data_IF_999115221905
#
_entry.id   IF_999115221905
#
_cell.length_a   1.000
_cell.length_b   1.000
_cell.length_c   1.000
_cell.angle_alpha   90.00
_cell.angle_beta   90.00
_cell.angle_gamma   90.00
#
_symmetry.space_group_name_H-M   'P 1'
#
loop_
_entity.id
_entity.type
_entity.pdbx_description
1 polymer ?
#
# COMPACT_ATOMS: atom_id res chain seq x y z
N UNK A 1 -8.71 15.12 13.53
CA UNK A 1 -7.30 15.88 13.96
C UNK A 1 -6.97 16.88 13.89
N UNK A 2 -6.25 17.30 14.18
CA UNK A 2 -5.68 19.05 14.65
C UNK A 2 -4.93 19.36 13.63
N UNK A 3 -5.35 19.31 11.99
CA UNK A 3 -4.01 19.36 11.10
C UNK A 3 -3.88 20.64 10.31
N UNK A 4 -4.81 21.41 10.80
CA UNK A 4 -4.66 22.94 10.59
C UNK A 4 -3.19 23.99 11.06
N UNK A 5 -2.63 24.19 10.22
CA UNK A 5 -1.12 25.25 10.01
C UNK A 5 0.14 24.19 10.62
N UNK A 6 -0.51 23.38 10.47
CA UNK A 6 0.68 22.49 10.71
C UNK A 6 1.48 22.03 9.94
N UNK A 7 2.82 21.47 9.84
CA UNK A 7 4.23 21.58 8.84
C UNK A 7 3.95 20.15 7.78
N UNK A 8 4.14 20.40 6.42
CA UNK A 8 3.75 19.53 5.60
C UNK A 8 4.65 19.20 5.06
N UNK A 9 4.84 17.53 5.07
CA UNK A 9 6.31 16.60 4.26
C UNK A 9 6.55 17.74 2.98
N UNK A 10 8.19 17.90 2.64
CA UNK A 10 8.38 17.91 1.18
C UNK A 10 8.71 16.37 0.67
N UNK A 11 8.51 15.08 1.12
CA UNK A 11 9.05 14.05 0.77
C UNK A 11 7.62 13.13 0.10
N UNK A 12 7.04 13.94 -0.82
CA UNK A 12 5.58 13.65 -1.86
C UNK A 12 5.86 14.00 -3.32
N UNK A 13 5.32 13.08 -3.81
CA UNK A 13 5.67 12.97 -5.25
C UNK A 13 3.76 13.09 -5.54
N UNK A 14 3.33 13.79 -6.29
CA UNK A 14 2.07 13.50 -6.88
C UNK A 14 1.83 12.96 -8.36
N UNK A 15 1.48 11.67 -8.46
CA UNK A 15 1.53 11.33 -9.77
C UNK A 15 0.28 11.36 -10.20
N UNK A 16 -1.04 11.46 -9.44
CA UNK A 16 -2.43 11.74 -9.37
C UNK A 16 -2.68 11.71 -10.86
N UNK A 17 -2.57 12.95 -11.72
CA UNK A 17 -2.96 13.60 -12.89
C UNK A 17 -1.94 12.78 -13.92
N UNK A 18 -1.18 11.83 -14.10
CA UNK A 18 -0.60 10.97 -14.98
C UNK A 18 -1.30 9.65 -14.98
N UNK A 19 -1.31 9.81 -16.67
CA UNK A 19 -2.36 8.63 -17.31
C UNK A 19 -1.02 7.30 -16.84
N UNK A 20 -1.76 6.23 -16.43
CA UNK A 20 -0.55 5.37 -16.23
C UNK A 20 -0.40 4.74 -17.40
N UNK A 21 0.53 4.67 -17.74
CA UNK A 21 0.62 4.75 -19.43
C UNK A 21 1.59 3.14 -19.39
N UNK A 22 1.05 1.93 -18.51
CA UNK A 22 1.59 0.83 -18.13
C UNK A 22 0.63 -0.22 -18.67
N UNK A 23 0.79 -0.42 -20.15
CA UNK A 23 0.40 -1.40 -21.44
C UNK A 23 -0.20 -0.54 -22.43
N UNK A 24 -0.08 0.62 -22.64
CA UNK A 24 -0.84 1.07 -24.07
C UNK A 24 0.52 1.37 -25.03
N UNK A 25 1.76 1.28 -24.90
CA UNK A 25 2.38 0.88 -25.67
C UNK A 25 3.34 -0.32 -26.84
N UNK A 26 1.86 -0.74 -27.61
CA UNK A 26 1.62 -1.80 -28.43
C UNK A 26 0.74 -1.13 -29.40
N UNK A 27 1.09 0.05 -30.28
CA UNK A 27 0.70 0.17 -31.70
C UNK A 27 0.48 -1.36 -32.52
N UNK A 28 -0.81 -1.99 -32.94
CA UNK A 28 -1.32 -2.97 -33.50
C UNK A 28 -1.98 -3.80 -32.75
N UNK A 29 -3.29 -4.24 -33.82
CA UNK A 29 -4.58 -4.63 -33.15
C UNK A 29 -4.18 -6.13 -32.57
N UNK A 30 -4.21 -6.30 -31.18
CA UNK A 30 -4.43 -7.47 -30.77
C UNK A 30 -5.62 -7.83 -29.90
N UNK A 31 -6.61 -8.87 -30.42
CA UNK A 31 -7.78 -8.83 -30.05
C UNK A 31 -7.43 -9.84 -28.61
N UNK A 32 -6.55 -9.87 -27.69
CA UNK A 32 -6.02 -10.66 -26.23
C UNK A 32 -6.32 -9.83 -25.74
N UNK A 33 -5.96 -8.48 -25.35
CA UNK A 33 -6.39 -7.56 -24.60
C UNK A 33 -7.99 -7.58 -24.03
N UNK A 34 -8.79 -7.95 -24.95
CA UNK A 34 -9.96 -7.87 -24.55
C UNK A 34 -10.43 -9.02 -24.29
N UNK A 35 -9.88 -10.29 -24.22
CA UNK A 35 -10.10 -11.01 -23.60
C UNK A 35 -9.85 -11.62 -22.37
N UNK A 36 -9.41 -10.69 -21.63
CA UNK A 36 -8.55 -10.95 -20.24
C UNK A 36 -9.72 -10.84 -19.30
N UNK A 37 -10.44 -9.74 -19.35
CA UNK A 37 -11.60 -9.89 -18.32
C UNK A 37 -12.54 -10.94 -18.23
N UNK A 38 -12.85 -11.42 -19.53
CA UNK A 38 -13.55 -12.15 -19.56
C UNK A 38 -13.49 -13.52 -19.24
N UNK A 39 -12.36 -13.50 -19.43
CA UNK A 39 -11.97 -15.05 -18.67
C UNK A 39 -11.32 -15.17 -17.59
N UNK A 40 -10.63 -14.11 -16.74
CA UNK A 40 -10.89 -13.91 -15.44
C UNK A 40 -12.67 -13.77 -14.83
N UNK A 41 -12.94 -13.11 -15.56
CA UNK A 41 -14.34 -13.79 -15.13
C UNK A 41 -15.51 -15.05 -14.69
N UNK A 42 -14.92 -15.95 -15.99
CA UNK A 42 -15.46 -17.19 -16.02
C UNK A 42 -14.65 -18.54 -15.30
N UNK A 43 -13.06 -18.44 -15.51
CA UNK A 43 -12.05 -18.99 -15.25
C UNK A 43 -11.26 -18.97 -14.18
N UNK A 44 -11.25 -18.35 -13.13
CA UNK A 44 -10.29 -17.57 -12.42
C UNK A 44 -8.61 -17.66 -13.09
N UNK A 45 -7.73 -17.63 -11.67
CA UNK A 45 -6.37 -17.55 -11.75
C UNK A 45 -5.96 -18.85 -12.95
N UNK A 46 -6.62 -20.14 -13.00
CA UNK A 46 -6.28 -21.35 -13.45
C UNK A 46 -6.20 -20.76 -15.25
N UNK A 47 -7.22 -19.84 -15.63
CA UNK A 47 -7.62 -19.31 -17.03
C UNK A 47 -6.57 -18.50 -17.52
N UNK A 48 -6.04 -17.71 -16.66
CA UNK A 48 -4.72 -16.95 -16.42
C UNK A 48 -3.37 -17.91 -17.20
N UNK A 49 -3.08 -18.98 -16.22
CA UNK A 49 -1.99 -19.90 -16.56
C UNK A 49 -2.44 -20.44 -18.28
N UNK A 50 -3.31 -21.25 -17.98
CA UNK A 50 -3.48 -21.44 -19.61
C UNK A 50 -3.08 -20.89 -20.45
N UNK A 51 -3.83 -18.97 -20.77
CA UNK A 51 -3.38 -18.22 -21.53
C UNK A 51 -2.01 -17.63 -21.49
N UNK A 52 -1.26 -18.14 -20.42
CA UNK A 52 -0.08 -17.51 -20.58
C UNK A 52 0.93 -18.39 -21.37
N UNK A 53 0.82 -19.84 -20.80
CA UNK A 53 1.32 -21.03 -21.44
C UNK A 53 1.00 -21.33 -22.50
N UNK A 54 -0.59 -20.87 -23.52
CA UNK A 54 -0.54 -21.13 -24.83
C UNK A 54 0.10 -19.67 -25.53
N UNK A 55 0.72 -18.72 -25.18
CA UNK A 55 1.07 -17.71 -25.59
C UNK A 55 2.91 -18.11 -25.92
N UNK A 56 3.33 -18.85 -24.98
CA UNK A 56 4.24 -19.62 -24.95
C UNK A 56 4.54 -20.50 -25.83
N UNK A 57 3.89 -21.74 -25.83
CA UNK A 57 3.64 -22.66 -26.59
C UNK A 57 3.73 -22.27 -28.15
N UNK A 58 2.40 -21.25 -28.48
CA UNK A 58 2.64 -20.43 -29.84
C UNK A 58 3.79 -19.93 -30.28
N UNK A 59 4.86 -19.29 -29.39
CA UNK A 59 5.39 -18.34 -29.53
C UNK A 59 6.92 -19.05 -29.78
N UNK A 60 7.02 -20.35 -29.53
CA UNK A 60 7.99 -21.63 -28.85
C UNK A 60 8.19 -22.55 -30.95
N UNK A 61 6.47 -22.90 -31.37
CA UNK A 61 6.48 -23.35 -32.56
C UNK A 61 6.10 -22.80 -33.72
N UNK A 62 6.87 -21.35 -33.94
CA UNK A 62 7.63 -21.07 -34.96
C UNK A 62 6.84 -20.01 -35.83
N UNK A 63 7.48 -19.06 -35.67
CA UNK A 63 7.25 -17.71 -36.43
C UNK A 63 6.80 -17.53 -38.06
N UNK A 64 5.62 -16.83 -37.84
CA UNK A 64 5.45 -16.26 -39.02
C UNK A 64 5.77 -14.96 -39.46
N UNK A 65 6.55 -14.60 -40.04
CA UNK A 65 7.63 -13.75 -40.71
C UNK A 65 6.62 -12.55 -40.83
N UNK A 66 7.02 -10.67 -40.75
CA UNK A 66 6.92 -10.37 -41.10
C UNK A 66 7.90 -8.99 -41.08
N UNK A 67 9.30 -8.42 -41.71
CA UNK A 67 9.88 -7.76 -42.35
C UNK A 67 9.23 -6.25 -42.37
N UNK A 68 9.65 -5.35 -41.55
CA UNK A 68 9.14 -4.12 -42.02
C UNK A 68 10.33 -2.84 -40.56
N UNK A 69 11.23 -2.81 -40.79
CA UNK A 69 12.27 -1.88 -40.16
C UNK A 69 11.31 -0.60 -40.14
N UNK A 70 11.48 0.10 -39.33
CA UNK A 70 11.62 1.23 -38.37
C UNK A 70 12.74 1.58 -37.85
N UNK A 71 13.16 2.27 -37.70
CA UNK A 71 14.65 2.97 -36.86
C UNK A 71 13.24 3.68 -35.71
N UNK A 72 13.96 3.41 -34.43
CA UNK A 72 13.20 3.96 -33.39
C UNK A 72 14.19 5.72 -33.52
N UNK A 73 13.29 6.81 -34.05
CA UNK A 73 13.65 7.81 -33.16
C UNK A 73 13.43 8.10 -31.96
N UNK A 74 14.89 7.86 -30.92
CA UNK A 74 14.64 8.33 -29.81
C UNK A 74 14.47 10.11 -29.56
N UNK A 75 13.51 10.25 -29.31
CA UNK A 75 13.26 11.86 -28.75
C UNK A 75 12.38 11.48 -27.56
N UNK A 76 12.97 11.28 -26.30
CA UNK A 76 12.34 11.15 -24.62
C UNK A 76 10.96 11.91 -25.06
N UNK A 77 10.28 11.44 -24.78
CA UNK A 77 9.14 12.12 -24.70
C UNK A 77 8.82 12.74 -23.38
N UNK A 78 8.87 13.92 -22.77
CA UNK A 78 8.76 14.22 -21.98
C UNK A 78 7.34 13.94 -21.40
N UNK A 79 6.82 13.58 -20.36
CA UNK A 79 5.62 13.09 -19.95
C UNK A 79 4.96 14.45 -19.75
N UNK A 80 3.92 14.72 -19.83
CA UNK A 80 3.07 15.98 -19.98
C UNK A 80 2.45 15.95 -18.32
N UNK A 81 3.32 16.31 -17.51
CA UNK A 81 2.83 16.36 -15.82
C UNK A 81 1.58 16.65 -16.22
N UNK A 82 0.24 15.89 -15.80
CA UNK A 82 -1.09 16.21 -15.61
C UNK A 82 -1.14 17.19 -14.65
N UNK A 83 -2.27 17.93 -14.62
CA UNK A 83 -2.74 18.68 -12.96
C UNK A 83 -2.98 17.71 -12.11
N UNK A 84 -2.71 17.72 -11.25
CA UNK A 84 -3.12 17.19 -9.75
C UNK A 84 -4.80 17.05 -9.37
N UNK A 85 -5.32 15.50 -9.18
CA UNK A 85 -7.07 15.49 -9.40
C UNK A 85 -6.38 15.28 -7.76
N UNK A 86 -5.72 15.26 -6.90
CA UNK A 86 -5.69 15.30 -5.00
C UNK A 86 -6.84 16.58 -5.18
N UNK A 87 -7.59 16.66 -3.90
CA UNK A 87 -8.24 17.88 -3.32
C UNK A 87 -7.31 18.66 -2.65
N UNK A 88 -7.47 19.35 -1.85
CA UNK A 88 -6.26 20.43 -1.37
C UNK A 88 -6.42 19.86 0.34
N UNK A 89 -8.06 19.09 0.56
CA UNK A 89 -7.97 18.26 2.33
C UNK A 89 -7.09 17.14 2.33
N UNK A 90 -6.95 16.35 0.89
CA UNK A 90 -6.87 15.06 0.75
C UNK A 90 -5.02 15.19 0.72
N UNK A 91 -4.73 16.09 0.16
CA UNK A 91 -3.08 16.57 -0.06
C UNK A 91 -2.75 17.12 1.32
N UNK A 92 -3.49 18.03 2.14
CA UNK A 92 -2.68 18.35 3.44
C UNK A 92 -2.86 17.06 4.09
N UNK A 93 -3.83 16.20 4.22
CA UNK A 93 -3.85 15.32 5.06
C UNK A 93 -2.73 14.71 5.20
N UNK A 94 -2.07 13.39 3.87
CA UNK A 94 -1.10 12.87 3.39
C UNK A 94 0.12 14.08 4.04
N UNK A 95 0.25 14.98 3.31
CA UNK A 95 1.58 15.69 3.28
C UNK A 95 1.65 16.36 5.31
N UNK A 96 0.81 16.19 5.86
CA UNK A 96 1.14 16.79 7.31
C UNK A 96 1.40 15.81 8.20
N UNK A 97 0.09 14.47 7.98
CA UNK A 97 0.52 13.09 8.39
C UNK A 97 2.22 12.45 7.90
N UNK A 98 2.32 12.68 6.72
CA UNK A 98 3.41 11.89 6.89
C UNK A 98 5.03 12.96 7.46
N UNK A 99 4.59 14.49 7.72
CA UNK A 99 5.71 15.05 8.22
C UNK A 99 5.70 14.62 9.83
N UNK A 100 4.53 14.54 10.30
CA UNK A 100 4.45 14.06 11.85
C UNK A 100 5.05 12.97 12.34
N UNK A 101 5.08 11.66 10.98
CA UNK A 101 5.65 10.73 11.43
C UNK A 101 7.46 10.86 11.68
N UNK A 102 7.54 11.21 10.33
CA UNK A 102 8.76 12.04 10.04
C UNK A 102 9.69 12.67 11.30
N UNK A 103 9.12 13.40 12.24
CA UNK A 103 9.58 14.44 12.89
C UNK A 103 9.55 13.36 14.54
N UNK A 104 8.59 12.44 14.29
CA UNK A 104 8.33 11.19 15.61
C UNK A 104 9.22 10.38 15.51
N UNK A 105 9.53 9.67 14.62
CA UNK A 105 10.24 8.79 14.32
C UNK A 105 12.19 9.06 14.41
N UNK A 106 12.22 10.66 13.45
CA UNK A 106 13.65 11.03 13.80
C UNK A 106 14.23 11.05 15.24
N UNK A 107 13.42 11.37 15.94
CA UNK A 107 13.12 11.52 17.00
C UNK A 107 13.48 10.31 17.85
N UNK A 108 12.78 9.46 17.34
CA UNK A 108 12.67 7.81 18.41
C UNK A 108 13.34 6.96 17.90
N UNK A 109 14.17 7.35 16.57
CA UNK A 109 14.86 5.95 16.16
C UNK A 109 16.58 6.78 15.62
N UNK A 110 17.66 6.47 16.29
CA UNK A 110 18.95 7.39 15.81
C UNK A 110 19.14 7.16 14.12
N UNK A 111 19.02 6.35 13.78
CA UNK A 111 19.16 5.61 12.13
C UNK A 111 17.64 5.89 11.43
N UNK A 112 16.73 7.13 11.77
CA UNK A 112 15.77 7.14 10.72
C UNK A 112 16.01 7.83 9.43
N UNK A 113 15.27 7.52 8.31
CA UNK A 113 15.60 8.02 7.22
C UNK A 113 14.20 8.24 6.69
N UNK A 114 13.59 9.58 6.34
CA UNK A 114 12.10 9.69 5.88
C UNK A 114 12.17 9.15 4.70
N UNK A 115 10.74 8.37 4.35
CA UNK A 115 10.48 7.87 2.94
C UNK A 115 9.67 8.75 2.08
N UNK A 116 9.53 8.16 0.65
CA UNK A 116 8.82 9.47 0.24
C UNK A 116 7.67 8.73 0.16
N UNK A 117 6.35 9.34 -0.28
CA UNK A 117 4.74 9.10 -0.23
C UNK A 117 4.79 9.42 -2.38
N UNK A 118 3.98 8.52 -2.66
CA UNK A 118 4.27 8.90 -3.82
C UNK A 118 2.56 8.44 -4.11
N UNK A 119 1.62 9.31 -4.64
CA UNK A 119 -0.05 9.68 -4.54
C UNK A 119 -0.24 9.30 -6.10
N UNK A 120 -0.78 8.10 -6.47
CA UNK A 120 -1.08 8.23 -7.75
C UNK A 120 -2.86 7.48 -7.88
N UNK A 121 -3.28 7.11 -9.25
CA UNK A 121 -4.43 6.87 -9.53
C UNK A 121 -4.08 5.81 -10.31
N UNK A 122 -4.99 4.69 -10.03
CA UNK A 122 -5.59 3.36 -10.99
C UNK A 122 -3.89 2.49 -10.96
N UNK A 123 -3.23 2.82 -11.28
CA UNK A 123 -1.45 2.23 -11.31
C UNK A 123 -0.37 2.83 -11.46
N UNK A 124 0.54 2.62 -11.24
CA UNK A 124 1.96 2.99 -11.14
C UNK A 124 3.12 2.36 -11.17
N UNK A 125 4.33 2.75 -11.99
CA UNK A 125 5.46 1.73 -11.50
C UNK A 125 6.07 2.12 -10.50
N UNK A 126 6.98 1.02 -10.45
CA UNK A 126 7.21 1.08 -8.42
C UNK A 126 8.81 0.30 -8.66
N UNK A 127 9.73 0.50 -7.78
CA UNK A 127 11.05 -0.79 -8.09
C UNK A 127 10.38 -2.60 -7.40
N UNK A 128 9.14 -2.15 -6.92
CA UNK A 128 8.45 -4.12 -6.32
C UNK A 128 7.92 -4.42 -7.43
N UNK A 129 7.41 -3.51 -8.80
CA UNK A 129 6.43 -4.17 -9.87
C UNK A 129 5.71 -3.13 -10.25
N UNK A 130 4.62 -3.01 -10.79
CA UNK A 130 3.22 -2.30 -11.61
C UNK A 130 2.25 -2.77 -10.11
N UNK A 131 2.44 -1.41 -9.13
CA UNK A 131 1.62 -0.83 -8.30
C UNK A 131 -0.08 -1.03 -8.96
N UNK A 132 -1.20 -1.72 -8.21
CA UNK A 132 -2.56 -1.19 -8.53
C UNK A 132 -3.06 -0.72 -7.37
N UNK A 133 -4.20 0.17 -8.14
CA UNK A 133 -5.01 1.04 -6.82
C UNK A 133 -5.91 -0.08 -5.99
N UNK A 134 -6.50 -1.74 -6.93
CA UNK A 134 -7.45 -2.89 -6.34
C UNK A 134 -6.05 -2.91 -5.20
N UNK A 135 -5.15 -3.01 -5.17
CA UNK A 135 -4.03 -3.63 -3.68
C UNK A 135 -4.44 -2.72 -2.89
N UNK A 136 -4.99 -2.07 -2.66
CA UNK A 136 -4.66 -0.79 -1.14
C UNK A 136 -2.89 0.36 -1.79
N UNK A 137 -2.86 0.79 -0.15
CA UNK A 137 -2.16 1.01 -0.31
C UNK A 137 -1.01 0.22 0.38
N UNK A 138 0.38 0.35 0.02
CA UNK A 138 1.43 -0.03 0.36
C UNK A 138 2.64 0.14 0.15
N UNK A 139 4.00 -0.38 1.24
CA UNK A 139 4.96 0.15 1.21
C UNK A 139 6.20 -0.64 0.01
N UNK A 140 7.02 -0.38 -0.74
CA UNK A 140 7.70 -1.03 -1.79
C UNK A 140 9.00 -0.78 -1.08
N UNK A 141 9.94 -1.94 -0.38
CA UNK A 141 11.32 -2.34 0.46
C UNK A 141 12.30 -2.12 -1.05
N UNK A 142 12.16 -2.35 -2.07
CA UNK A 142 13.25 -1.74 -3.08
C UNK A 142 13.77 -0.40 -3.59
N UNK A 143 12.96 0.58 -3.69
CA UNK A 143 12.52 1.88 -3.41
C UNK A 143 12.27 2.91 -2.32
N UNK A 144 11.79 2.01 -1.15
CA UNK A 144 11.56 3.11 0.07
C UNK A 144 10.63 4.13 0.16
N UNK A 145 9.54 3.19 -0.57
CA UNK A 145 8.76 4.86 -1.19
C UNK A 145 7.21 3.63 -0.44
N UNK A 146 6.51 5.13 -0.06
CA UNK A 146 4.97 4.55 -0.02
C UNK A 146 4.18 4.85 -1.03
N UNK A 147 3.09 4.11 -1.68
CA UNK A 147 2.34 4.08 -3.16
C UNK A 147 0.69 4.20 -2.45
N UNK A 148 -0.17 5.29 -2.50
CA UNK A 148 -1.29 5.36 -1.88
C UNK A 148 -2.16 5.86 -3.09
N UNK A 149 -3.58 5.19 -3.46
CA UNK A 149 -4.29 5.41 -4.45
C UNK A 149 -4.93 6.20 -3.09
N UNK A 150 -5.59 7.68 -3.17
CA UNK A 150 -6.60 8.15 -2.96
C UNK A 150 -8.40 7.85 -2.99
N UNK A 151 -8.56 7.26 -3.64
CA UNK A 151 -9.52 6.53 -3.83
C UNK A 151 -9.76 5.55 -2.95
N UNK A 152 -8.70 4.85 -2.58
CA UNK A 152 -8.58 4.03 -1.46
C UNK A 152 -9.33 4.59 -0.21
N UNK A 153 -9.28 5.63 0.30
CA UNK A 153 -10.06 6.07 1.29
C UNK A 153 -11.43 6.59 1.23
N UNK A 154 -11.82 6.92 -0.07
CA UNK A 154 -13.47 6.61 -0.74
C UNK A 154 -13.72 4.97 -0.46
N UNK A 155 -13.56 4.15 -0.57
CA UNK A 155 -13.56 2.74 -0.40
C UNK A 155 -13.45 2.49 1.07
N UNK A 156 -12.34 3.19 2.06
CA UNK A 156 -12.26 2.39 3.04
C UNK A 156 -13.53 3.57 3.98
N UNK A 157 -13.86 4.70 3.59
CA UNK A 157 -15.44 5.16 4.17
C UNK A 157 -16.47 4.91 3.31
N UNK A 158 -16.84 3.86 2.36
CA UNK A 158 -17.91 4.02 1.40
C UNK A 158 -18.05 2.29 1.90
N UNK A 159 -17.11 1.65 1.43
CA UNK A 159 -17.17 -0.20 1.37
C UNK A 159 -16.87 -0.39 2.88
N UNK A 160 -16.01 0.03 3.62
CA UNK A 160 -15.63 -1.03 5.20
C UNK A 160 -16.41 0.14 6.21
N UNK A 161 -17.41 1.40 5.97
CA UNK A 161 -17.97 1.90 7.17
C UNK A 161 -16.79 2.38 7.81
N UNK A 162 -15.68 2.96 7.40
CA UNK A 162 -14.80 3.57 8.37
C UNK A 162 -14.02 4.64 8.05
N UNK A 163 -14.97 5.53 8.21
CA UNK A 163 -14.71 7.24 7.46
C UNK A 163 -14.08 7.43 8.67
N UNK A 164 -13.21 9.00 7.99
CA UNK A 164 -12.47 9.71 8.88
C UNK A 164 -11.37 9.96 8.78
N UNK A 165 -10.57 11.34 9.16
CA UNK A 165 -9.27 11.38 8.78
C UNK A 165 -8.29 11.04 9.27
N UNK A 166 -8.38 10.44 10.22
CA UNK A 166 -7.63 9.59 11.38
C UNK A 166 -7.65 7.74 11.02
N UNK A 167 -8.64 7.79 9.89
CA UNK A 167 -8.57 6.28 9.69
C UNK A 167 -7.87 6.12 8.61
N UNK A 168 -7.83 7.26 7.54
CA UNK A 168 -6.38 7.63 6.80
C UNK A 168 -5.30 7.53 6.74
N UNK A 169 -5.26 8.59 8.18
CA UNK A 169 -3.73 8.51 8.91
C UNK A 169 -3.25 7.30 9.71
N UNK A 170 -4.05 6.58 10.13
CA UNK A 170 -3.42 5.59 10.45
C UNK A 170 -2.91 4.05 9.40
N UNK A 171 -3.37 4.34 8.11
CA UNK A 171 -3.38 3.76 7.05
C UNK A 171 -1.49 3.92 6.58
N UNK A 172 -1.94 5.57 6.69
CA UNK A 172 -0.17 6.28 6.28
C UNK A 172 0.68 5.47 7.29
N UNK A 173 0.47 5.65 8.67
CA UNK A 173 1.68 5.69 9.73
C UNK A 173 1.46 3.86 9.75
N UNK A 174 1.15 2.67 9.43
CA UNK A 174 1.14 1.62 8.94
C UNK A 174 2.01 1.31 7.55
N UNK A 175 2.00 2.23 7.12
CA UNK A 175 2.86 1.89 5.75
C UNK A 175 4.48 2.58 6.26
N UNK A 176 4.35 3.68 6.63
CA UNK A 176 5.45 3.83 7.64
C UNK A 176 6.28 2.69 8.51
N UNK A 177 5.66 2.67 9.25
CA UNK A 177 5.76 0.96 10.14
C UNK A 177 6.55 0.17 9.02
N UNK A 178 6.04 -0.34 7.59
CA UNK A 178 6.61 -1.25 7.21
C UNK A 178 8.22 -0.42 6.58
N UNK A 179 8.17 0.92 6.28
CA UNK A 179 9.55 1.51 6.42
C UNK A 179 10.64 1.46 7.44
N UNK A 180 9.89 1.47 8.80
CA UNK A 180 10.37 1.10 9.94
C UNK A 180 11.13 -0.06 10.23
N UNK A 181 10.61 -0.99 9.40
CA UNK A 181 10.69 -2.98 9.68
C UNK A 181 11.95 -2.85 8.60
N UNK A 182 11.91 -2.39 7.66
CA UNK A 182 13.24 -2.24 6.84
C UNK A 182 14.18 -1.54 6.96
N UNK A 183 14.19 -0.53 7.84
CA UNK A 183 15.34 -0.05 8.00
C UNK A 183 15.70 -0.31 9.50
N UNK A 184 15.21 -1.37 9.97
CA UNK A 184 15.99 -2.30 11.11
C UNK A 184 16.22 -3.49 10.34
N UNK A 185 16.41 -4.07 9.37
CA UNK A 185 16.33 -5.00 8.32
C UNK A 185 15.55 -6.32 8.72
N UNK A 186 14.09 -5.82 9.02
CA UNK A 186 13.26 -6.50 9.89
C UNK A 186 12.26 -7.46 8.38
N UNK A 187 12.27 -6.50 7.60
CA UNK A 187 11.57 -7.50 6.17
C UNK A 187 12.34 -8.62 5.44
N UNK A 188 13.49 -8.19 5.78
CA UNK A 188 14.90 -8.76 4.78
C UNK A 188 14.62 -10.47 5.64
N UNK A 189 14.99 -10.54 7.11
CA UNK A 189 14.60 -11.56 7.85
C UNK A 189 13.73 -12.20 7.72
N UNK A 190 12.56 -11.07 7.84
CA UNK A 190 11.26 -11.78 7.41
C UNK A 190 10.83 -13.33 6.41
N UNK A 191 11.95 -12.27 5.32
CA UNK A 191 11.24 -13.12 3.74
C UNK A 191 12.69 -14.00 3.89
N UNK A 192 13.38 -14.00 4.80
CA UNK A 192 14.45 -15.15 4.39
C UNK A 192 13.88 -16.29 5.35
N UNK A 193 13.28 -16.01 6.35
CA UNK A 193 11.99 -17.27 7.36
C UNK A 193 11.06 -17.48 6.45
N UNK A 194 10.46 -16.94 5.73
CA UNK A 194 9.27 -17.43 4.86
C UNK A 194 9.87 -18.19 3.73
N UNK A 195 10.80 -18.00 3.49
CA UNK A 195 11.36 -18.47 2.03
C UNK A 195 11.91 -20.08 2.44
N UNK A 196 11.87 -20.53 3.94
CA UNK A 196 12.13 -21.70 4.34
C UNK A 196 10.99 -22.76 4.85
N UNK A 197 9.86 -21.96 5.58
CA UNK A 197 8.53 -22.43 5.97
C UNK A 197 7.93 -23.00 4.87
N UNK A 198 6.55 -23.53 5.18
CA UNK A 198 5.91 -23.79 4.71
C UNK A 198 4.68 -22.36 4.39
N UNK A 199 3.73 -22.89 3.27
CA UNK A 199 2.68 -22.04 3.24
C UNK A 199 1.95 -21.17 4.28
N UNK A 200 1.90 -21.86 5.27
CA UNK A 200 1.03 -21.58 6.44
C UNK A 200 1.85 -20.71 7.40
N UNK A 201 3.08 -21.19 7.50
CA UNK A 201 3.74 -20.50 8.37
C UNK A 201 4.31 -19.54 8.32
N UNK A 202 4.63 -19.62 6.52
CA UNK A 202 4.78 -18.11 5.99
C UNK A 202 3.90 -17.46 6.04
N UNK A 203 3.01 -17.60 6.23
CA UNK A 203 1.41 -16.39 5.87
C UNK A 203 1.74 -15.93 7.55
N UNK A 204 2.14 -16.94 8.44
CA UNK A 204 1.88 -16.62 9.84
C UNK A 204 2.73 -15.80 10.67
N UNK A 205 4.25 -15.80 9.46
CA UNK A 205 5.71 -14.69 9.71
C UNK A 205 4.90 -13.02 9.33
N UNK A 206 4.42 -13.56 7.88
CA UNK A 206 3.73 -12.01 7.19
C UNK A 206 2.41 -11.84 8.14
N UNK A 207 1.72 -12.61 8.55
CA UNK A 207 1.16 -11.80 9.91
C UNK A 207 1.65 -11.16 11.10
N UNK A 208 2.75 -11.55 11.23
CA UNK A 208 3.59 -10.96 12.56
C UNK A 208 4.26 -9.31 12.09
N UNK A 209 4.59 -9.27 10.47
CA UNK A 209 5.26 -7.86 10.40
C UNK A 209 3.83 -7.24 10.25
N UNK A 210 2.74 -7.43 9.88
CA UNK A 210 1.66 -6.57 9.73
C UNK A 210 1.38 -5.66 10.90
N UNK A 211 0.88 -7.04 11.91
CA UNK A 211 0.89 -6.43 13.19
C UNK A 211 1.91 -5.72 13.91
N UNK A 212 3.03 -6.12 12.86
CA UNK A 212 4.16 -5.30 14.52
C UNK A 212 3.74 -3.26 13.31
N UNK A 213 3.17 -3.51 12.08
CA UNK A 213 3.44 -1.90 11.42
C UNK A 213 2.03 -1.45 12.25
N UNK A 214 1.27 -2.22 12.18
CA UNK A 214 0.18 -1.68 13.34
C UNK A 214 0.48 -1.17 14.52
N UNK A 215 1.04 -1.87 15.31
CA UNK A 215 1.52 -1.31 16.52
C UNK A 215 2.64 -0.21 16.58
N UNK A 216 3.37 0.06 15.33
CA UNK A 216 4.32 1.20 15.06
C UNK A 216 3.35 2.42 14.50
N UNK A 217 2.02 1.82 14.14
CA UNK A 217 0.74 2.92 14.41
C UNK A 217 0.32 3.85 15.20
N UNK A 218 0.10 2.52 16.04
CA UNK A 218 -0.37 3.22 17.65
C UNK A 218 0.61 3.76 17.96
N UNK A 219 1.82 3.32 18.34
CA UNK A 219 2.77 4.66 19.13
C UNK A 219 3.06 5.80 18.59
N UNK A 220 3.14 5.84 17.22
CA UNK A 220 3.05 7.06 16.46
C UNK A 220 1.57 7.92 16.84
N UNK A 221 0.54 7.54 16.53
CA UNK A 221 -0.44 8.07 17.48
C UNK A 221 -0.67 8.63 18.44
N UNK A 222 -0.32 8.06 19.69
CA UNK A 222 -0.13 8.07 20.65
C UNK A 222 0.65 9.31 21.03
N UNK A 223 2.00 9.57 20.21
CA UNK A 223 3.01 10.28 20.45
C UNK A 223 2.83 11.66 19.34
N UNK A 224 1.85 11.64 18.90
CA UNK A 224 1.94 12.51 17.54
C UNK A 224 1.08 13.95 18.16
N UNK A 225 1.90 15.27 17.78
CA UNK A 225 1.69 16.29 18.37
C UNK A 225 1.46 17.40 17.64
N UNK A 226 0.74 18.33 17.72
CA UNK A 226 0.76 19.78 16.89
C UNK A 226 2.26 20.01 17.33
N UNK A 227 2.46 21.51 16.27
CA UNK A 227 3.83 22.43 16.49
C UNK A 227 3.30 22.61 17.69
N UNK A 228 2.63 23.15 18.39
CA UNK A 228 2.49 23.89 19.59
C UNK A 228 2.10 23.03 20.46
N UNK A 229 2.79 21.36 20.25
CA UNK A 229 2.85 20.31 21.45
C UNK A 229 1.56 19.68 22.14
N UNK A 230 0.18 20.28 21.50
CA UNK A 230 -0.69 19.39 21.42
C UNK A 230 -0.79 18.21 21.06
N UNK A 231 -1.97 17.49 21.53
CA UNK A 231 -1.98 15.94 20.77
C UNK A 231 -2.60 16.19 19.66
N UNK A 232 -2.05 15.77 18.48
CA UNK A 232 -2.69 15.51 17.29
C UNK A 232 -4.06 15.63 16.78
N UNK A 233 -4.29 13.92 17.83
CA UNK A 233 -5.74 13.73 17.57
C UNK A 233 -6.68 14.30 18.52
N UNK A 234 -7.87 14.31 17.99
CA UNK A 234 -8.74 14.85 18.55
C UNK A 234 -9.63 13.98 19.38
N UNK A 235 -11.00 14.09 20.22
CA UNK A 235 -11.82 13.23 20.53
C UNK A 235 -12.13 12.13 19.64
N UNK A 236 -12.36 11.03 19.43
CA UNK A 236 -12.79 10.04 18.73
C UNK A 236 -12.20 9.54 17.43
N UNK A 237 -10.93 10.10 16.98
CA UNK A 237 -10.26 9.96 16.04
C UNK A 237 -9.33 8.71 16.48
N UNK A 238 -8.81 7.95 17.34
CA UNK A 238 -8.23 6.94 17.72
C UNK A 238 -9.03 5.72 17.29
N UNK A 239 -10.86 5.80 17.75
CA UNK A 239 -11.82 5.02 17.35
C UNK A 239 -12.07 4.92 15.52
N UNK A 240 -11.22 6.14 15.08
CA UNK A 240 -11.36 5.83 13.79
C UNK A 240 -10.34 5.17 13.04
N UNK A 241 -9.59 4.92 13.76
CA UNK A 241 -8.43 4.13 13.03
C UNK A 241 -8.47 2.20 13.62
N UNK A 242 -9.37 1.98 14.53
CA UNK A 242 -9.74 0.67 15.43
C UNK A 242 -10.82 0.12 14.30
N UNK A 243 -11.57 1.56 13.91
CA UNK A 243 -12.56 0.80 13.11
C UNK A 243 -12.37 0.63 12.00
N UNK A 244 -10.72 1.55 11.02
CA UNK A 244 -10.25 1.02 9.83
C UNK A 244 -9.48 -0.56 9.87
N UNK A 245 -8.83 -0.10 11.26
CA UNK A 245 -7.88 -1.83 11.39
C UNK A 245 -8.72 -2.94 11.51
N UNK A 246 -10.48 -2.61 12.17
CA UNK A 246 -11.33 -3.87 12.19
C UNK A 246 -11.65 -4.31 10.47
N UNK A 247 -12.34 -3.02 10.28
CA UNK A 247 -13.10 -3.37 8.72
C UNK A 247 -11.63 -4.43 7.89
N UNK A 248 -10.52 -3.88 7.53
CA UNK A 248 -9.48 -4.71 6.68
C UNK A 248 -8.79 -5.81 7.25
N UNK A 249 -9.27 -6.27 8.24
CA UNK A 249 -8.67 -7.65 9.13
C UNK A 249 -9.23 -8.87 7.92
N UNK A 250 -7.83 -9.60 7.82
CA UNK A 250 -8.49 -10.86 6.73
C UNK A 250 -9.62 -10.99 6.98
N UNK A 251 -10.16 -11.78 7.99
CA UNK A 251 -11.67 -12.03 8.43
C UNK A 251 -12.52 -11.50 7.89
N UNK A 252 -12.97 -10.57 8.23
CA UNK A 252 -13.65 -9.68 7.24
C UNK A 252 -13.75 -9.32 5.92
N UNK A 253 -12.66 -9.26 5.49
CA UNK A 253 -12.84 -9.11 3.56
C UNK A 253 -12.84 -10.28 3.50
N UNK A 254 -12.45 -11.43 3.72
CA UNK A 254 -13.19 -12.85 3.11
C UNK A 254 -14.19 -13.41 3.67
N UNK A 255 -14.76 -13.18 4.73
CA UNK A 255 -16.20 -13.18 4.91
C UNK A 255 -17.15 -12.35 3.53
N UNK A 256 -16.68 -10.87 3.69
CA UNK A 256 -17.74 -9.96 2.55
C UNK A 256 -17.08 -10.44 1.20
N UNK A 257 -15.95 -11.02 0.90
CA UNK A 257 -15.90 -11.74 -0.33
C UNK A 257 -16.19 -13.01 -1.32
N UNK A 258 -15.88 -13.81 -0.47
CA UNK A 258 -16.33 -15.57 -0.11
C UNK A 258 -16.94 -16.14 0.59
N UNK A 259 -17.42 -15.22 1.32
CA UNK A 259 -18.56 -16.30 2.72
C UNK A 259 -18.12 -17.08 3.83
N UNK A 260 -16.48 -16.89 3.57
CA UNK A 260 -16.07 -17.96 4.27
C UNK A 260 -14.94 -17.57 5.03
N UNK A 261 -14.48 -17.89 5.99
CA UNK A 261 -12.66 -17.23 6.61
C UNK A 261 -11.30 -18.94 6.48
N UNK A 262 -10.92 -18.30 6.31
CA UNK A 262 -9.68 -19.68 6.11
C UNK A 262 -8.76 -19.02 7.08
N UNK A 263 -8.23 -19.47 8.80
CA UNK A 263 -7.11 -18.37 8.81
C UNK A 263 -6.18 -19.01 8.52
N UNK A 264 -5.71 -19.71 8.04
CA UNK A 264 -4.31 -20.34 7.49
C UNK A 264 -3.71 -19.56 6.62
N UNK A 265 -4.82 -19.34 5.83
CA UNK A 265 -4.32 -17.81 4.42
C UNK A 265 -4.33 -16.45 5.13
N UNK A 266 -4.37 -16.39 5.79
CA UNK A 266 -4.40 -14.78 6.44
C UNK A 266 -3.00 -14.15 6.34
N UNK A 267 -2.94 -13.12 5.53
CA UNK A 267 -1.50 -12.53 5.42
C UNK A 267 -1.43 -11.23 5.60
N UNK A 268 -2.44 -10.58 6.68
CA UNK A 268 -2.61 -8.99 7.16
C UNK A 268 -3.08 -9.40 8.71
N UNK A 269 -3.78 -10.45 9.10
CA UNK A 269 -4.29 -10.78 10.74
C UNK A 269 -5.86 -10.83 10.74
N UNK A 270 -6.28 -11.30 11.99
CA UNK A 270 -7.84 -11.24 11.55
C UNK A 270 -8.19 -9.31 12.06
N UNK A 271 -9.07 -8.77 12.00
CA UNK A 271 -9.76 -7.60 13.02
C UNK A 271 -8.99 -7.52 14.20
N UNK A 272 -9.47 -8.83 15.38
CA UNK A 272 -8.87 -8.42 16.49
C UNK A 272 -7.77 -8.44 16.78
N UNK A 273 -7.15 -8.87 15.85
CA UNK A 273 -5.45 -9.19 15.99
C UNK A 273 -4.84 -7.55 15.88
N UNK A 274 -5.16 -7.25 14.58
CA UNK A 274 -4.87 -5.53 14.34
C UNK A 274 -5.00 -4.64 15.18
N UNK A 275 -6.89 -4.54 15.87
CA UNK A 275 -6.65 -3.91 16.38
C UNK A 275 -6.58 -4.14 17.62
N UNK A 276 -5.53 -5.06 18.47
CA UNK A 276 -5.01 -5.92 19.30
C UNK A 276 -4.18 -4.73 19.25
N UNK A 277 -3.16 -4.49 18.62
CA UNK A 277 -1.44 -4.30 17.79
C UNK A 277 -1.75 -2.78 17.82
N UNK A 278 -2.90 -1.84 17.12
CA UNK A 278 -2.99 -0.68 17.01
C UNK A 278 -3.01 -0.28 18.74
N UNK A 279 -3.84 -0.63 19.30
CA UNK A 279 -4.16 -0.50 20.92
C UNK A 279 -2.96 -0.53 21.78
N UNK A 280 -2.35 -1.81 21.12
CA UNK A 280 -0.93 -1.89 22.38
C UNK A 280 -0.02 -0.54 22.55
N UNK A 281 0.42 -0.34 20.45
CA UNK A 281 0.65 0.51 20.40
C UNK A 281 0.88 1.70 20.56
N UNK A 282 -0.71 2.41 20.76
CA UNK A 282 -1.39 3.28 21.53
C UNK A 282 -0.93 3.44 22.87
N UNK A 283 -1.33 2.43 23.99
CA UNK A 283 -1.72 2.13 25.41
C UNK A 283 0.11 2.45 25.61
N UNK A 284 0.89 2.06 24.94
CA UNK A 284 2.00 2.32 25.91
C UNK A 284 3.25 3.58 25.27
N UNK A 285 2.79 3.75 23.49
CA UNK A 285 3.52 4.83 23.59
C UNK A 285 4.94 4.58 23.04
N UNK A 286 5.05 3.39 23.39
CA UNK A 286 7.23 3.08 23.38
C UNK A 286 7.23 1.81 21.93
N UNK A 287 8.05 2.47 21.38
CA UNK A 287 8.22 0.89 19.75
C UNK A 287 8.93 -0.27 20.43
N UNK A 288 9.17 -0.12 21.49
CA UNK A 288 9.68 -1.30 22.19
C UNK A 288 8.90 -2.12 22.47
N UNK A 289 7.44 -2.18 22.84
CA UNK A 289 6.42 -2.99 23.10
C UNK A 289 6.01 -3.62 21.38
N UNK A 290 6.70 -3.25 20.31
CA UNK A 290 5.71 -3.45 19.28
C UNK A 290 6.84 -4.92 18.72
N UNK A 291 6.67 -6.07 19.58
CA UNK A 291 7.55 -6.98 19.12
C UNK A 291 6.89 -7.67 17.77
N UNK A 292 8.22 -8.49 17.50
CA UNK A 292 8.26 -8.88 15.64
C UNK A 292 7.68 -10.37 16.26
#
# INVERSE_FOLDING_TARGET
MRLGGEPESSNFEDRTGQSSSGFGGMGGGNALGCLLPLVMSRFGLGGVVLLVVGYFVLNSLGGLGGTGGILPSDKPQSATAGQSTLSPEIRRLLTVVLGDTEEYWGKALGNYRPTTMVAYTGGTQTACGFGQAAAGPFYCPNDQKIYIDPDFFNELARRFQAPGDFAMAYVIAHEVGHHIQNLQGMLDRAHQAQARASRTEGNAIQVRVELQADCYAGVWAKNAKTSAGQPLLESGDFEEGMRAAEAIGDDTLQKQSQGVVVPDSFTHGSSAQRMAALRRGYDTGNPAACTF
#
